data_IF_890750096456
#
_entry.id   IF_890750096456
#
_cell.length_a   1.000
_cell.length_b   1.000
_cell.length_c   1.000
_cell.angle_alpha   90.00
_cell.angle_beta   90.00
_cell.angle_gamma   90.00
#
_symmetry.space_group_name_H-M   'P 1'
#
loop_
_entity.id
_entity.type
_entity.pdbx_description
1 polymer ?
#
# COMPACT_ATOMS: atom_id res chain seq x y z
N UNK A 1 -7.11 -16.46 10.85
CA UNK A 1 -6.53 -15.79 11.92
C UNK A 1 -6.97 -14.52 10.89
N UNK A 2 -8.14 -13.59 11.91
CA UNK A 2 -8.38 -12.55 11.47
C UNK A 2 -7.72 -11.86 11.20
N UNK A 3 -7.23 -11.54 10.43
CA UNK A 3 -6.48 -10.19 9.43
C UNK A 3 -7.75 -8.89 9.11
N UNK A 4 -7.18 -8.41 10.27
CA UNK A 4 -8.10 -6.81 9.61
C UNK A 4 -7.94 -6.38 8.54
N UNK A 5 -9.02 -6.05 7.80
CA UNK A 5 -8.03 -4.94 5.92
C UNK A 5 -7.53 -4.41 6.45
N UNK A 6 -7.49 -3.36 7.39
CA UNK A 6 -6.27 -2.94 7.36
C UNK A 6 -4.80 -3.43 7.35
N UNK A 7 -4.47 -4.21 8.01
CA UNK A 7 -3.06 -4.97 8.34
C UNK A 7 -2.81 -5.54 6.87
N UNK A 8 -4.20 -6.44 6.09
CA UNK A 8 -3.54 -6.82 4.73
C UNK A 8 -3.28 -5.81 3.68
N UNK A 9 -3.81 -4.72 4.01
CA UNK A 9 -3.82 -3.17 3.01
C UNK A 9 -2.28 -2.41 3.70
N UNK A 10 -2.01 -2.64 4.58
CA UNK A 10 -0.22 -2.17 5.12
C UNK A 10 0.49 -3.67 4.05
N UNK A 11 0.18 -4.72 4.24
CA UNK A 11 0.99 -5.68 4.19
C UNK A 11 1.35 -5.27 1.96
N UNK A 12 -0.23 -4.92 1.49
CA UNK A 12 0.14 -4.73 0.25
C UNK A 12 0.79 -3.81 -0.55
N UNK A 13 0.85 -2.62 0.44
CA UNK A 13 1.54 -1.17 -0.37
C UNK A 13 3.43 -1.90 0.19
N UNK A 14 3.53 -2.42 1.13
CA UNK A 14 4.83 -2.78 1.55
C UNK A 14 5.54 -3.78 0.54
N UNK A 15 4.76 -4.51 -0.02
CA UNK A 15 5.29 -5.60 -1.20
C UNK A 15 4.81 -4.81 -2.53
N UNK A 16 4.52 -3.61 -2.86
CA UNK A 16 4.37 -3.24 -3.58
C UNK A 16 5.39 -1.98 -3.76
N UNK A 17 6.20 -1.89 -3.04
CA UNK A 17 7.27 -0.71 -2.52
C UNK A 17 8.46 -1.21 -3.14
N UNK A 18 8.17 -2.95 -2.47
CA UNK A 18 9.56 -3.88 -2.26
C UNK A 18 9.61 -4.48 -3.73
N UNK A 19 9.03 -4.54 -4.42
CA UNK A 19 8.60 -4.86 -5.84
C UNK A 19 9.59 -3.51 -7.06
N UNK A 20 8.90 -2.34 -6.49
CA UNK A 20 9.47 -1.29 -7.02
C UNK A 20 11.02 -0.76 -6.62
N UNK A 21 11.12 -1.27 -5.22
CA UNK A 21 12.59 -1.33 -4.98
C UNK A 21 13.55 -2.02 -5.86
N UNK A 22 12.88 -3.40 -5.89
CA UNK A 22 13.92 -4.02 -6.13
C UNK A 22 14.05 -4.34 -8.29
N UNK A 23 12.65 -3.65 -9.25
CA UNK A 23 12.67 -3.46 -10.15
C UNK A 23 12.89 -2.17 -11.01
N UNK A 24 12.61 -1.45 -10.26
CA UNK A 24 13.06 -0.25 -10.94
C UNK A 24 13.83 0.91 -10.19
N UNK A 25 14.65 1.68 -11.47
CA UNK A 25 16.07 2.58 -10.89
C UNK A 25 15.34 3.66 -10.01
N UNK A 26 16.08 4.28 -9.10
CA UNK A 26 15.63 5.68 -8.35
C UNK A 26 14.98 6.28 -8.93
N UNK A 27 15.77 7.07 -10.30
CA UNK A 27 15.37 7.84 -11.15
C UNK A 27 13.67 7.63 -11.62
N UNK A 28 13.20 6.48 -11.31
CA UNK A 28 11.85 6.13 -12.06
C UNK A 28 10.28 6.84 -10.95
N UNK A 29 9.31 7.28 -11.36
CA UNK A 29 8.59 7.88 -11.28
C UNK A 29 7.75 7.13 -10.80
N UNK A 30 7.08 6.76 -9.49
CA UNK A 30 6.20 5.73 -9.28
C UNK A 30 4.71 6.00 -8.59
N UNK A 31 3.88 5.31 -9.20
CA UNK A 31 2.29 5.95 -8.41
C UNK A 31 1.58 4.52 -8.24
N UNK A 32 1.43 4.40 -6.71
CA UNK A 32 0.39 3.45 -6.28
C UNK A 32 -0.85 3.55 -6.03
N UNK A 33 -1.44 3.46 -6.89
CA UNK A 33 -2.92 3.78 -6.79
C UNK A 33 -3.52 2.71 -5.33
N UNK A 34 -4.13 3.01 -4.66
CA UNK A 34 -4.98 2.21 -3.40
C UNK A 34 -6.43 2.91 -3.43
N UNK A 35 -7.20 2.08 -2.75
CA UNK A 35 -8.60 2.30 -2.03
C UNK A 35 -7.93 1.99 -0.79
N UNK A 36 -7.39 1.40 0.02
CA UNK A 36 -7.09 1.76 1.55
C UNK A 36 -7.10 3.48 1.84
N UNK A 37 -7.97 3.92 2.41
CA UNK A 37 -8.22 4.70 2.61
C UNK A 37 -7.65 5.36 4.39
N UNK A 38 -7.82 4.48 5.31
CA UNK A 38 -7.50 4.23 6.40
C UNK A 38 -5.63 4.30 6.56
N UNK A 39 -5.28 3.98 5.33
CA UNK A 39 -3.49 3.07 5.39
C UNK A 39 -3.51 4.49 4.99
N UNK A 40 -3.77 5.60 3.67
CA UNK A 40 -3.00 6.30 3.18
C UNK A 40 -3.37 7.48 4.32
N UNK A 41 -4.31 7.99 4.96
CA UNK A 41 -4.51 8.97 6.23
C UNK A 41 -3.68 8.51 7.53
N UNK A 42 -3.39 7.22 8.03
CA UNK A 42 -2.09 7.31 9.00
C UNK A 42 -0.76 7.41 8.65
N UNK A 43 -0.70 7.35 7.00
CA UNK A 43 0.56 7.33 6.23
C UNK A 43 0.59 9.21 6.42
N UNK A 44 -0.36 10.06 6.28
CA UNK A 44 -0.62 11.56 6.31
C UNK A 44 -0.62 12.61 7.50
N UNK A 45 -1.14 11.42 8.50
CA UNK A 45 -1.27 11.92 9.72
C UNK A 45 0.44 11.94 10.78
N UNK A 46 0.58 13.35 10.43
CA UNK A 46 1.98 13.12 11.73
C UNK A 46 1.49 13.64 12.74
N UNK A 47 1.15 14.03 12.97
CA UNK A 47 0.74 14.21 15.06
C UNK A 47 0.30 13.27 15.57
N UNK A 48 0.46 11.53 15.25
CA UNK A 48 0.52 10.69 15.66
C UNK A 48 1.82 10.53 16.43
N UNK A 49 2.27 10.38 17.73
CA UNK A 49 3.33 10.46 18.42
C UNK A 49 3.67 8.99 18.75
N UNK A 50 3.07 8.22 18.69
CA UNK A 50 2.93 6.75 18.67
C UNK A 50 3.00 6.25 16.99
N UNK A 51 4.16 6.17 16.36
CA UNK A 51 5.00 6.05 15.14
C UNK A 51 4.55 3.92 15.36
N UNK A 52 3.64 3.73 15.54
CA UNK A 52 3.21 2.40 14.95
C UNK A 52 4.72 1.74 13.90
N UNK A 53 4.69 1.05 14.20
CA UNK A 53 6.03 0.15 13.91
C UNK A 53 6.20 -0.39 12.67
N UNK A 54 4.75 -0.83 11.52
CA UNK A 54 4.25 -0.57 10.84
C UNK A 54 4.23 0.26 9.52
N UNK A 55 4.02 1.63 9.92
CA UNK A 55 3.63 3.38 9.74
C UNK A 55 5.69 3.30 9.64
N UNK A 56 6.46 3.10 10.49
CA UNK A 56 8.11 3.43 10.11
C UNK A 56 8.46 2.77 9.17
N UNK A 57 8.18 1.23 8.99
CA UNK A 57 8.65 0.20 8.77
C UNK A 57 8.63 0.99 6.49
N UNK A 58 6.73 1.32 6.35
CA UNK A 58 6.12 1.63 5.48
C UNK A 58 6.98 3.12 4.93
N UNK A 59 6.92 4.09 5.88
CA UNK A 59 8.10 5.06 5.66
C UNK A 59 9.37 4.83 4.92
N UNK A 60 10.34 3.88 5.77
CA UNK A 60 11.60 3.53 5.34
C UNK A 60 11.48 3.49 3.88
N UNK A 61 10.94 1.93 3.62
CA UNK A 61 10.36 1.29 2.44
C UNK A 61 10.23 2.78 1.36
N UNK A 62 9.49 3.69 1.61
CA UNK A 62 9.24 4.94 0.60
C UNK A 62 10.35 5.89 0.45
N UNK A 63 10.77 6.11 1.46
CA UNK A 63 12.33 6.77 1.23
C UNK A 63 13.50 5.92 0.21
N UNK A 64 13.05 4.67 0.43
CA UNK A 64 14.09 4.48 -0.83
C UNK A 64 13.85 4.33 -2.45
N UNK A 65 12.44 4.77 -2.73
CA UNK A 65 11.78 4.92 -3.83
C UNK A 65 11.99 6.74 -4.19
N UNK A 66 12.69 7.23 -5.16
CA UNK A 66 12.99 8.10 -5.30
C UNK A 66 12.17 9.41 -5.78
N UNK A 67 10.91 9.19 -6.38
CA UNK A 67 9.96 9.87 -6.80
C UNK A 67 8.43 8.76 -6.53
N UNK A 68 8.00 8.87 -5.85
CA UNK A 68 6.91 8.38 -5.22
C UNK A 68 5.58 8.88 -4.90
N UNK A 69 4.36 8.56 -5.39
CA UNK A 69 2.97 9.12 -5.08
C UNK A 69 2.11 7.72 -4.64
N UNK A 70 1.41 8.33 -3.33
CA UNK A 70 0.01 7.01 -3.25
C UNK A 70 -0.98 7.84 -4.08
N UNK A 71 -1.43 7.42 -4.32
CA UNK A 71 -2.94 8.28 -4.64
C UNK A 71 -3.95 7.58 -4.08
N UNK A 72 -5.05 7.70 -3.62
CA UNK A 72 -6.62 7.05 -2.82
C UNK A 72 -7.21 6.86 -4.10
N UNK A 73 -8.02 5.81 -4.73
CA UNK A 73 -8.52 5.60 -5.65
C UNK A 73 -10.38 5.03 -4.79
N UNK A 74 -10.96 5.28 -5.60
CA UNK A 74 -12.45 4.35 -5.07
C UNK A 74 -12.46 3.04 -5.60
N UNK A 75 -12.94 2.44 -4.51
CA UNK A 75 -12.90 0.76 -4.36
C UNK A 75 -14.00 0.68 -4.93
N UNK A 76 -14.36 -0.64 -5.88
CA UNK A 76 -15.61 -0.56 -6.43
C UNK A 76 -16.41 -0.01 -7.24
N UNK A 77 -15.01 0.70 -8.02
CA UNK A 77 -15.67 1.86 -9.20
C UNK A 77 -14.90 1.19 -10.52
N UNK A 78 -15.06 0.09 -10.38
CA UNK A 78 -15.11 -0.44 -12.15
C UNK A 78 -13.75 0.10 -12.49
N UNK A 79 -12.85 0.01 -11.47
CA UNK A 79 -11.52 0.20 -12.18
C UNK A 79 -10.43 -0.56 -12.51
N UNK A 80 -10.34 -1.60 -13.64
CA UNK A 80 -9.45 -2.49 -13.56
C UNK A 80 -8.54 -2.82 -12.78
N UNK A 81 -7.78 -2.33 -12.61
CA UNK A 81 -6.55 -2.66 -12.07
C UNK A 81 -7.09 -2.72 -10.74
N UNK A 82 -7.21 -2.00 -10.11
CA UNK A 82 -8.31 -2.07 -8.88
C UNK A 82 -8.98 -3.44 -8.41
N UNK A 83 -10.47 -3.76 -9.56
CA UNK A 83 -11.02 -4.63 -9.12
C UNK A 83 -9.64 -6.04 -9.35
N UNK A 84 -9.19 -6.18 -9.89
CA UNK A 84 -8.14 -7.04 -10.58
C UNK A 84 -6.93 -7.47 -8.88
N UNK A 85 -6.59 -6.43 -8.26
CA UNK A 85 -5.70 -6.45 -7.25
C UNK A 85 -6.75 -6.76 -6.10
N UNK A 86 -8.08 -6.20 -5.64
CA UNK A 86 -8.77 -7.15 -5.19
C UNK A 86 -9.50 -8.23 -5.21
N UNK A 87 -9.77 -8.90 -6.28
CA UNK A 87 -10.18 -10.25 -6.92
C UNK A 87 -8.94 -11.24 -6.14
N UNK A 88 -7.45 -10.70 -7.02
CA UNK A 88 -6.29 -11.66 -5.99
C UNK A 88 -6.08 -11.84 -4.76
N UNK A 89 -6.36 -10.46 -3.82
CA UNK A 89 -6.28 -10.50 -2.48
C UNK A 89 -7.41 -11.15 -2.20
N UNK A 90 -9.01 -11.51 -2.54
CA UNK A 90 -9.81 -12.50 -2.46
C UNK A 90 -9.53 -13.72 -2.54
N UNK A 91 -9.08 -14.48 -3.46
CA UNK A 91 -8.12 -15.51 -4.07
C UNK A 91 -7.38 -16.11 -2.63
N UNK A 92 -6.10 -15.13 -2.26
CA UNK A 92 -5.10 -15.18 -1.85
C UNK A 92 -5.50 -15.43 0.17
N UNK A 93 -6.67 -14.69 0.17
CA UNK A 93 -7.29 -15.09 1.67
C UNK A 93 -8.46 -16.54 1.95
N UNK A 94 -8.84 -16.67 0.52
CA UNK A 94 -9.60 -18.15 0.42
C UNK A 94 -8.97 -19.59 0.61
N UNK A 95 -7.44 -19.47 0.38
CA UNK A 95 -6.84 -20.50 0.34
C UNK A 95 -5.81 -21.02 1.55
N UNK A 96 -6.19 -20.22 2.66
CA UNK A 96 -5.83 -20.19 3.84
C UNK A 96 -7.52 -20.22 4.93
#
# INVERSE_FOLDING_TARGET
>A
MRCTNYKAEIEAIKEALDMVNNKLSKTSKVVILSDARSVLQTLENTKDTELNTERKKLLDLMARVGKLTLQWIPGHCNIEGNERADNLAKLGSALD
#
